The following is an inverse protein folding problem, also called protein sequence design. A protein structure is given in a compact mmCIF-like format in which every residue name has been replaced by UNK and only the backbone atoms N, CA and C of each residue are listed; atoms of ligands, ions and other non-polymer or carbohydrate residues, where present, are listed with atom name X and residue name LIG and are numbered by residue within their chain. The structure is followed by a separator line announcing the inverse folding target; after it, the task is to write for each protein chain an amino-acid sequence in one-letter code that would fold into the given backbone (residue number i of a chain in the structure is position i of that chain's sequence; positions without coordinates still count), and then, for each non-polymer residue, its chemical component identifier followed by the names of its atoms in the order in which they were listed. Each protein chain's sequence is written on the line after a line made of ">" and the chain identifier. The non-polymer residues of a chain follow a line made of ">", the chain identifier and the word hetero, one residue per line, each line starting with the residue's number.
data_IF_444083153116
#
_entry.id   IF_444083153116
#
_cell.length_a   1.000
_cell.length_b   1.000
_cell.length_c   1.000
_cell.angle_alpha   90.00
_cell.angle_beta   90.00
_cell.angle_gamma   90.00
#
_symmetry.space_group_name_H-M   'P 1'
#
loop_
_entity.id
_entity.type
_entity.pdbx_description
1 polymer ?
#
# COMPACT_ATOMS: atom_id res chain seq x y z
N UNK A 1 -13.72 11.23 0.73
CA UNK A 1 -12.72 10.59 -0.23
C UNK A 1 -11.48 11.08 0.47
N UNK A 2 -10.36 9.90 -0.38
CA UNK A 2 -8.87 10.02 -0.16
C UNK A 2 -8.17 11.22 -0.30
N UNK A 3 -8.31 12.54 0.19
CA UNK A 3 -7.87 13.88 0.37
C UNK A 3 -5.89 13.54 -0.32
N UNK A 4 -5.09 14.58 0.32
CA UNK A 4 -3.91 14.95 -0.34
C UNK A 4 -2.91 13.49 0.18
N UNK A 5 -3.43 12.64 1.20
CA UNK A 5 -3.25 11.56 1.98
C UNK A 5 -2.89 10.01 1.09
N UNK A 6 -3.38 10.43 -0.17
CA UNK A 6 -3.58 9.31 -1.33
C UNK A 6 -1.57 9.04 -1.70
N UNK A 7 -1.15 10.03 -1.70
CA UNK A 7 0.63 10.27 -2.02
C UNK A 7 1.46 9.13 -0.84
N UNK A 8 0.65 9.14 0.21
CA UNK A 8 1.39 8.25 1.71
C UNK A 8 0.87 6.92 1.61
N UNK A 9 -0.26 6.06 0.49
CA UNK A 9 -0.36 4.96 0.36
C UNK A 9 0.77 4.30 -0.38
N UNK A 10 1.71 3.47 0.76
CA UNK A 10 2.14 2.55 -0.04
C UNK A 10 2.14 1.38 -0.91
N UNK A 11 0.63 1.25 -0.26
CA UNK A 11 0.17 -0.37 -1.25
C UNK A 11 -1.46 -0.27 -0.38
N UNK A 12 -2.16 -1.15 -1.22
CA UNK A 12 -3.58 -1.54 -0.86
C UNK A 12 -3.25 -3.16 -1.58
N UNK A 13 -4.38 -4.22 -0.47
CA UNK A 13 -4.53 -4.85 -0.71
C UNK A 13 -6.22 -5.23 -0.24
N UNK A 14 -6.56 -6.10 -1.70
CA UNK A 14 -7.62 -6.59 -1.26
C UNK A 14 -7.78 -8.00 -0.86
N UNK A 15 -8.20 -8.65 0.23
CA UNK A 15 -7.57 -10.01 1.31
C UNK A 15 -8.74 -10.79 1.27
N UNK A 16 -8.93 -12.21 0.32
CA UNK A 16 -10.30 -12.83 0.89
C UNK A 16 -9.76 -14.23 1.55
N UNK A 17 -8.66 -14.58 1.38
CA UNK A 17 -8.39 -15.93 2.32
C UNK A 17 -7.73 -16.67 1.19
N UNK A 18 -8.54 -16.51 0.31
CA UNK A 18 -8.39 -17.59 -1.10
C UNK A 18 -7.56 -17.52 -1.98
N UNK A 19 -6.91 -18.23 -2.63
CA UNK A 19 -5.71 -18.03 -3.88
C UNK A 19 -6.02 -18.16 -4.86
N UNK A 20 -6.95 -18.70 -5.17
CA UNK A 20 -7.37 -19.23 -6.73
C UNK A 20 -7.87 -17.88 -7.40
N UNK A 21 -6.89 -17.30 -8.55
CA UNK A 21 -7.35 -15.62 -9.30
C UNK A 21 -6.77 -14.85 -8.50
N UNK A 22 -5.75 -14.73 -7.58
CA UNK A 22 -5.80 -14.21 -6.19
C UNK A 22 -4.19 -13.51 -6.77
N UNK A 23 -3.85 -13.17 -7.77
CA UNK A 23 -2.99 -12.29 -7.79
C UNK A 23 -2.84 -11.27 -9.20
N UNK A 24 -2.19 -10.17 -8.64
CA UNK A 24 -2.26 -8.56 -9.59
C UNK A 24 -0.64 -8.63 -9.78
N UNK A 25 -0.98 -8.41 -10.97
CA UNK A 25 0.70 -8.56 -12.21
C UNK A 25 1.08 -7.21 -11.43
N UNK A 26 2.39 -7.13 -10.96
CA UNK A 26 3.43 -5.74 -10.81
C UNK A 26 4.61 -5.84 -11.82
N UNK A 27 4.86 -4.62 -12.26
CA UNK A 27 5.83 -4.43 -12.86
C UNK A 27 6.95 -4.15 -11.76
N UNK A 28 8.80 -4.18 -12.45
CA UNK A 28 9.82 -4.77 -11.89
C UNK A 28 9.83 -2.71 -11.51
N UNK A 29 9.62 -2.29 -11.94
CA UNK A 29 9.81 -0.47 -10.53
C UNK A 29 9.49 -0.70 -10.04
N UNK A 30 7.81 -1.40 -9.88
CA UNK A 30 6.78 -1.40 -8.15
C UNK A 30 7.63 -2.44 -7.94
N UNK A 31 8.04 -3.59 -7.82
CA UNK A 31 8.69 -4.73 -7.52
C UNK A 31 9.89 -4.07 -6.44
N UNK A 32 10.87 -3.21 -7.39
CA UNK A 32 12.11 -2.73 -6.56
C UNK A 32 11.84 -1.41 -5.73
N UNK A 33 11.06 -0.25 -6.13
CA UNK A 33 10.49 0.16 -5.25
C UNK A 33 9.52 0.20 -4.18
N UNK A 34 9.04 -1.33 -3.91
CA UNK A 34 8.36 -1.48 -3.00
C UNK A 34 7.06 -0.56 -2.66
N UNK A 35 6.76 -0.50 -4.40
CA UNK A 35 5.63 0.66 -3.80
C UNK A 35 4.40 0.33 -4.96
N UNK A 36 3.34 -0.12 -4.34
CA UNK A 36 2.28 -0.18 -5.77
C UNK A 36 1.08 0.89 -6.11
N UNK A 37 1.17 1.53 -5.06
CA UNK A 37 0.61 3.38 -5.03
C UNK A 37 -0.97 2.47 -4.76
N UNK A 38 -1.83 3.16 -5.79
CA UNK A 38 -3.09 3.13 -5.37
C UNK A 38 -3.49 1.23 -6.00
N UNK A 39 -2.58 0.90 -6.90
CA UNK A 39 -2.88 -0.38 -7.57
C UNK A 39 -2.86 -1.70 -6.60
N UNK A 40 -4.24 -2.24 -6.54
CA UNK A 40 -5.12 -3.22 -5.66
C UNK A 40 -4.02 -4.44 -6.22
N UNK A 41 -3.55 -4.91 -4.93
CA UNK A 41 -2.73 -6.21 -4.57
C UNK A 41 -3.74 -7.39 -3.88
N UNK A 42 -3.74 -8.48 -4.26
CA UNK A 42 -4.13 -10.23 -3.49
C UNK A 42 -3.53 -10.51 -2.99
N UNK A 43 -4.29 -11.55 -2.66
CA UNK A 43 -3.50 -12.26 -1.44
C UNK A 43 -2.59 -13.00 -1.87
N UNK A 44 -1.93 -13.59 -3.25
CA UNK A 44 -0.33 -13.90 -3.12
C UNK A 44 0.28 -13.39 -3.40
N UNK A 45 -0.16 -11.62 -3.68
CA UNK A 45 0.99 -10.20 -3.21
C UNK A 45 1.29 -10.02 -2.10
N UNK A 46 0.27 -10.53 -1.49
CA UNK A 46 0.35 -10.16 0.42
C UNK A 46 1.37 -11.24 0.71
N UNK A 47 1.10 -12.61 0.89
CA UNK A 47 1.92 -13.39 1.23
C UNK A 47 3.61 -13.26 0.53
N UNK A 48 3.62 -13.08 -0.41
CA UNK A 48 5.25 -12.65 -1.57
C UNK A 48 5.56 -11.84 -0.46
N UNK A 49 4.76 -10.87 -0.48
CA UNK A 49 5.61 -9.34 0.35
C UNK A 49 6.12 -9.40 1.55
N UNK A 50 5.16 -10.57 2.77
CA UNK A 50 5.35 -11.00 4.39
C UNK A 50 6.96 -11.67 4.05
N UNK A 51 7.37 -11.98 2.88
CA UNK A 51 8.43 -12.54 3.00
C UNK A 51 10.00 -11.35 3.02
N UNK A 52 9.58 -10.75 2.92
CA UNK A 52 10.71 -9.16 3.11
C UNK A 52 10.30 -8.73 3.96
N UNK A 53 11.43 -8.52 5.19
CA UNK A 53 11.02 -7.85 6.21
C UNK A 53 10.69 -6.53 6.39
N UNK A 54 11.51 -5.86 4.97
CA UNK A 54 10.56 -3.75 4.93
C UNK A 54 9.58 -4.22 4.55
N UNK A 55 8.88 -5.05 3.69
CA UNK A 55 7.33 -4.83 3.60
C UNK A 55 6.41 -5.85 4.19
N UNK A 56 7.13 -6.27 5.56
CA UNK A 56 6.00 -7.17 6.22
C UNK A 56 5.33 -5.92 7.78
N UNK A 57 4.00 -6.49 7.36
CA UNK A 57 3.04 -5.31 8.20
C UNK A 57 3.22 -6.44 9.59
N UNK A 58 3.69 -5.28 10.57
CA UNK A 58 3.77 -5.77 11.70
C UNK A 58 3.07 -5.35 12.86
N UNK A 59 2.30 -5.53 13.80
CA UNK A 59 1.69 -5.15 14.35
C UNK A 59 1.97 -5.24 15.80
N UNK A 60 1.21 -4.21 17.14
CA UNK A 60 1.67 -4.52 18.44
C UNK A 60 0.77 -6.11 19.07
N UNK A 61 0.83 -6.41 19.64
CA UNK A 61 0.25 -7.50 19.86
C UNK A 61 -1.15 -7.13 20.49
N UNK A 62 -1.06 -5.93 21.03
CA UNK A 62 -2.48 -5.54 21.70
C UNK A 62 -3.16 -4.76 20.32
N UNK A 63 -3.06 -4.47 19.88
CA UNK A 63 -2.94 -3.95 18.29
C UNK A 63 -4.27 -5.29 17.87
N UNK A 64 -3.34 -6.23 17.35
CA UNK A 64 -3.72 -7.63 16.29
C UNK A 64 -4.25 -8.29 17.50
N UNK A 65 -4.96 -8.22 18.91
CA UNK A 65 -6.03 -8.82 19.35
C UNK A 65 -7.30 -8.09 19.56
N UNK A 66 -6.90 -6.68 19.08
CA UNK A 66 -8.30 -5.63 19.09
C UNK A 66 -9.08 -6.13 17.91
N UNK A 67 -8.61 -5.87 16.38
CA UNK A 67 -8.29 -6.00 15.11
C UNK A 67 -8.84 -7.48 14.83
N UNK A 68 -8.29 -8.50 15.37
CA UNK A 68 -9.07 -9.73 15.20
C UNK A 68 -10.04 -10.21 16.02
N UNK A 69 -10.43 -9.26 16.77
CA UNK A 69 -11.51 -9.97 17.60
C UNK A 69 -12.87 -9.18 17.00
N UNK A 70 -12.42 -7.84 16.32
CA UNK A 70 -13.18 -7.11 15.55
C UNK A 70 -13.79 -8.40 14.26
N UNK A 71 -13.06 -8.97 13.52
CA UNK A 71 -13.08 -9.53 12.11
C UNK A 71 -13.83 -10.63 12.89
N UNK A 72 -13.60 -11.45 13.76
CA UNK A 72 -14.21 -12.57 14.18
C UNK A 72 -15.79 -12.40 14.44
N UNK A 73 -16.31 -11.03 15.11
CA UNK A 73 -17.42 -10.87 15.33
C UNK A 73 -17.79 -10.31 13.91
N UNK A 74 -17.49 -9.62 12.77
CA UNK A 74 -17.67 -9.26 11.95
C UNK A 74 -18.21 -10.26 10.97
N UNK A 75 -16.84 -11.42 10.75
CA UNK A 75 -17.14 -12.45 9.75
C UNK A 75 -18.04 -13.63 10.33
N UNK A 76 -18.71 -13.22 11.97
CA UNK A 76 -20.00 -14.11 12.34
C UNK A 76 -20.81 -13.97 11.92
N UNK A 77 -21.35 -12.62 12.07
CA UNK A 77 -22.43 -11.40 11.72
C UNK A 77 -22.72 -11.57 10.49
N UNK A 78 -21.31 -11.62 8.79
CA UNK A 78 -21.95 -12.44 7.62
C UNK A 78 -22.52 -13.66 7.37
N UNK A 79 -21.74 -14.19 8.43
CA UNK A 79 -21.80 -16.06 7.75
C UNK A 79 -23.57 -15.74 8.54
N UNK A 80 -23.63 -15.59 9.42
CA UNK A 80 -25.22 -15.70 10.53
C UNK A 80 -26.36 -15.15 8.93
N UNK A 81 -25.84 -13.82 8.42
CA UNK A 81 -26.67 -13.44 7.26
C UNK A 81 -26.94 -14.50 5.82
N UNK A 82 -25.87 -15.08 5.68
CA UNK A 82 -25.28 -15.64 4.40
C UNK A 82 -24.46 -14.97 3.46
N UNK A 83 -24.22 -13.60 3.99
CA UNK A 83 -23.33 -13.01 3.19
C UNK A 83 -21.63 -13.95 2.73
N UNK A 84 -21.30 -13.77 1.84
CA UNK A 84 -20.18 -14.44 1.30
C UNK A 84 -19.43 -13.98 0.47
N UNK A 85 -18.02 -14.17 0.23
CA UNK A 85 -17.28 -13.80 -0.66
C UNK A 85 -16.79 -12.29 -0.75
N UNK A 86 -16.91 -11.55 0.41
CA UNK A 86 -16.29 -10.56 1.16
C UNK A 86 -14.69 -10.28 1.25
N UNK A 87 -14.15 -9.09 1.27
CA UNK A 87 -13.04 -8.78 1.18
C UNK A 87 -12.44 -8.06 2.39
N UNK A 88 -11.24 -8.47 3.01
CA UNK A 88 -10.56 -7.12 3.99
C UNK A 88 -9.81 -6.19 3.54
N UNK A 89 -10.23 -5.10 3.04
CA UNK A 89 -9.33 -3.87 2.23
C UNK A 89 -8.63 -3.86 3.14
N UNK A 90 -6.67 -3.64 3.00
CA UNK A 90 -6.14 -3.01 3.95
C UNK A 90 -5.37 -2.34 3.18
N UNK A 91 -4.95 -0.88 4.18
CA UNK A 91 -4.14 0.06 3.01
C UNK A 91 -2.95 0.17 4.03
N UNK A 92 -1.83 0.10 3.50
CA UNK A 92 -0.16 0.34 4.06
C UNK A 92 0.17 1.72 3.89
N UNK A 93 0.13 2.62 4.48
CA UNK A 93 0.50 3.96 4.80
C UNK A 93 1.72 4.49 5.78
N UNK A 94 2.54 5.19 4.75
CA UNK A 94 3.72 5.25 5.24
C UNK A 94 3.43 7.02 5.72
N UNK A 95 3.60 7.20 7.25
CA UNK A 95 3.32 8.62 8.17
C UNK A 95 4.21 9.71 7.69
N UNK A 96 5.43 9.35 6.75
CA UNK A 96 6.91 10.14 6.81
C UNK A 96 6.22 10.70 5.74
N UNK A 97 5.53 10.44 4.81
CA UNK A 97 5.34 11.19 3.47
C UNK A 97 3.96 11.89 3.51
N UNK A 98 3.27 11.96 4.73
CA UNK A 98 2.17 12.67 5.23
C UNK A 98 2.76 13.94 5.00
N UNK A 99 2.76 14.90 4.13
CA UNK A 99 3.28 16.34 4.65
C UNK A 99 2.25 16.82 4.74
N UNK A 100 1.43 17.35 5.60
CA UNK A 100 0.96 18.52 5.98
C UNK A 100 1.99 19.67 6.59
N UNK A 101 2.47 20.45 5.99
CA UNK A 101 3.35 21.38 5.89
C UNK A 101 4.57 21.70 6.79
N UNK A 102 5.89 21.02 6.10
CA UNK A 102 7.21 21.41 7.05
C UNK A 102 7.92 21.36 5.66
N UNK A 103 8.90 22.81 5.30
CA UNK A 103 9.88 23.23 3.96
C UNK A 103 10.29 22.15 3.29
N UNK A 104 10.32 22.55 2.13
CA UNK A 104 10.90 21.60 1.13
C UNK A 104 12.29 21.82 1.70
N UNK A 105 13.18 20.29 2.39
CA UNK A 105 14.23 20.31 2.17
C UNK A 105 15.21 20.11 0.63
N UNK A 106 16.23 20.79 1.22
CA UNK A 106 17.23 21.45 0.35
C UNK A 106 17.56 20.13 -0.85
N UNK A 107 17.52 18.79 -0.36
CA UNK A 107 17.47 18.04 -1.05
C UNK A 107 16.77 17.21 -2.59
N UNK A 108 15.23 17.97 -2.13
CA UNK A 108 14.50 17.59 -2.99
C UNK A 108 14.19 19.05 -3.75
N UNK A 109 14.86 19.69 -3.68
CA UNK A 109 15.02 21.17 -4.70
C UNK A 109 15.54 21.11 -5.87
N UNK A 110 17.50 20.23 -5.38
CA UNK A 110 17.88 19.86 -5.89
C UNK A 110 17.48 18.59 -7.19
N UNK A 111 17.00 18.21 -6.36
CA UNK A 111 16.28 16.44 -7.44
C UNK A 111 15.14 17.00 -8.64
N UNK A 112 14.77 18.22 -8.04
CA UNK A 112 13.28 18.78 -8.94
C UNK A 112 14.43 19.63 -10.19
N UNK A 113 15.70 20.32 -10.07
CA UNK A 113 16.47 21.15 -10.80
C UNK A 113 16.98 20.18 -11.48
N UNK A 114 17.56 19.26 -11.32
CA UNK A 114 18.44 18.40 -11.66
C UNK A 114 17.59 17.54 -13.01
N UNK A 115 16.40 16.82 -12.49
CA UNK A 115 15.43 16.41 -13.72
C UNK A 115 14.85 17.45 -14.74
N UNK A 116 14.30 18.87 -14.44
CA UNK A 116 14.33 19.64 -15.56
C UNK A 116 15.76 20.22 -16.67
N UNK A 117 16.63 19.70 -16.00
CA UNK A 117 17.97 20.31 -16.58
C UNK A 117 17.97 18.71 -17.38
N UNK A 118 17.74 17.72 -17.49
CA UNK A 118 17.57 16.51 -18.16
C UNK A 118 16.89 16.65 -19.04
N UNK A 119 15.90 17.03 -18.78
CA UNK A 119 14.56 17.03 -19.84
C UNK A 119 14.15 18.35 -20.86
N UNK A 120 15.53 19.30 -20.60
CA UNK A 120 15.86 20.83 -21.42
C UNK A 120 17.08 19.84 -22.42
N UNK A 121 17.91 18.70 -22.36
CA UNK A 121 18.94 18.43 -23.12
C UNK A 121 17.91 17.72 -24.40
N UNK A 122 17.17 16.54 -23.87
CA UNK A 122 16.09 15.81 -24.87
C UNK A 122 15.36 16.46 -25.81
N UNK A 123 14.94 17.55 -25.88
CA UNK A 123 14.45 18.65 -26.40
C UNK A 123 15.11 19.39 -27.54
N UNK A 124 16.74 19.10 -27.36
CA UNK A 124 17.62 19.93 -28.10
C UNK A 124 18.22 18.75 -29.24
N UNK A 125 17.52 17.80 -29.35
CA UNK A 125 18.14 16.69 -30.08
C UNK A 125 16.96 16.39 -31.75
#
# INVERSE_FOLDING_TARGET
>A
MLGADFMAIKRCYDLKGSLHGRLTKIDDFQRFTGESGLKVLKDQNFIEDQKDPEKKVALEEDDKEAIMATLKKDSQFLRDHGLIDYSVFLLVIDRSKRIGKKEKTFNSLVYDALQQQYTMKECQQ
#
